data_IF_954314840303
#
_entry.id   IF_954314840303
#
_cell.length_a   1.000
_cell.length_b   1.000
_cell.length_c   1.000
_cell.angle_alpha   90.00
_cell.angle_beta   90.00
_cell.angle_gamma   90.00
#
_symmetry.space_group_name_H-M   'P 1'
#
loop_
_entity.id
_entity.type
_entity.pdbx_description
1 polymer ?
#
# COMPACT_ATOMS: atom_id res chain seq x y z
N UNK A 1 14.01 -10.22 21.22
CA UNK A 1 13.11 -10.21 19.74
C UNK A 1 12.73 -12.29 19.77
N UNK A 2 11.49 -11.69 19.81
CA UNK A 2 10.87 -12.66 19.20
C UNK A 2 9.60 -12.69 18.05
N UNK A 3 9.93 -13.74 17.27
CA UNK A 3 8.79 -14.24 16.19
C UNK A 3 7.51 -13.51 16.11
N UNK A 4 7.50 -12.74 14.61
CA UNK A 4 6.20 -11.98 13.98
C UNK A 4 6.42 -13.16 12.75
N UNK A 5 5.86 -14.47 12.80
CA UNK A 5 5.86 -15.03 11.33
C UNK A 5 4.65 -15.86 11.84
N UNK A 6 3.81 -16.01 11.37
CA UNK A 6 2.68 -17.15 10.54
C UNK A 6 0.92 -16.68 10.45
N UNK A 7 0.40 -15.48 10.67
CA UNK A 7 -0.72 -15.56 10.11
C UNK A 7 -0.80 -14.79 8.79
N UNK A 8 0.20 -13.80 8.09
CA UNK A 8 0.21 -13.12 6.70
C UNK A 8 -0.01 -13.96 5.69
N UNK A 9 1.40 -15.04 5.79
CA UNK A 9 2.13 -15.80 4.96
C UNK A 9 0.85 -16.80 4.61
N UNK A 10 0.26 -17.49 6.04
CA UNK A 10 -0.55 -18.15 5.66
C UNK A 10 -2.19 -17.81 4.92
N UNK A 11 -2.70 -16.78 4.86
CA UNK A 11 -3.76 -15.90 4.31
C UNK A 11 -2.92 -16.09 2.84
N UNK A 12 -1.65 -15.32 2.24
CA UNK A 12 -1.70 -14.64 1.63
C UNK A 12 -1.29 -16.22 0.75
N UNK A 13 -0.99 -17.45 1.25
CA UNK A 13 -1.14 -18.21 0.58
C UNK A 13 -1.92 -19.42 0.10
N UNK A 14 -3.01 -19.31 1.11
CA UNK A 14 -4.61 -19.91 0.85
C UNK A 14 -5.29 -18.53 -0.32
N UNK A 15 -4.93 -17.80 -0.22
CA UNK A 15 -5.31 -16.83 -1.27
C UNK A 15 -5.06 -17.45 -2.25
N UNK A 16 -3.37 -17.33 -2.99
CA UNK A 16 -3.02 -18.07 -4.18
C UNK A 16 -3.18 -19.63 -4.62
N UNK A 17 -3.35 -20.48 -3.24
CA UNK A 17 -3.90 -21.56 -3.48
C UNK A 17 -5.38 -22.08 -3.63
N UNK A 18 -6.55 -20.97 -3.28
CA UNK A 18 -7.70 -21.11 -4.04
C UNK A 18 -7.43 -20.28 -5.27
N UNK A 19 -7.02 -19.24 -5.97
CA UNK A 19 -7.10 -18.74 -6.72
C UNK A 19 -6.41 -19.94 -8.12
N UNK A 20 -5.58 -20.58 -7.38
CA UNK A 20 -4.92 -21.74 -8.43
C UNK A 20 -5.61 -22.60 -8.54
N UNK A 21 -6.34 -23.31 -7.36
CA UNK A 21 -7.89 -24.24 -7.71
C UNK A 21 -8.58 -23.75 -8.61
N UNK A 22 -9.07 -22.35 -8.32
CA UNK A 22 -10.19 -22.00 -9.22
C UNK A 22 -9.49 -21.96 -11.07
N UNK A 23 -8.80 -21.69 -11.16
CA UNK A 23 -7.97 -21.86 -12.21
C UNK A 23 -7.70 -22.90 -13.24
N UNK A 24 -7.40 -24.31 -12.19
CA UNK A 24 -7.60 -25.45 -12.62
C UNK A 24 -8.87 -25.98 -12.82
N UNK A 25 -10.05 -25.53 -12.57
CA UNK A 25 -11.58 -25.96 -12.30
C UNK A 25 -11.97 -25.12 -13.59
N UNK A 26 -11.04 -24.09 -13.83
CA UNK A 26 -12.07 -23.01 -14.81
C UNK A 26 -11.52 -24.19 -15.92
N UNK A 27 -10.19 -24.53 -16.26
CA UNK A 27 -9.87 -24.91 -16.91
C UNK A 27 -10.30 -26.56 -17.65
N UNK A 28 -10.56 -27.52 -16.39
CA UNK A 28 -11.13 -28.29 -16.69
C UNK A 28 -12.70 -28.60 -16.98
N UNK A 29 -13.32 -27.79 -16.18
CA UNK A 29 -15.00 -27.12 -16.99
C UNK A 29 -14.42 -26.65 -18.21
N UNK A 30 -13.46 -25.93 -18.90
CA UNK A 30 -13.38 -25.91 -20.23
C UNK A 30 -13.17 -27.08 -20.93
N UNK A 31 -12.60 -27.56 -20.28
CA UNK A 31 -11.65 -29.44 -21.40
C UNK A 31 -12.46 -29.89 -21.15
N UNK A 32 -13.50 -30.38 -20.31
CA UNK A 32 -15.25 -31.15 -20.51
C UNK A 32 -16.32 -30.78 -21.13
N UNK A 33 -16.35 -29.69 -21.31
CA UNK A 33 -17.17 -29.02 -21.85
C UNK A 33 -16.86 -29.14 -23.72
N UNK A 34 -15.37 -28.64 -23.83
CA UNK A 34 -15.04 -29.25 -25.47
C UNK A 34 -15.07 -30.34 -26.21
N UNK A 35 -14.84 -31.66 -24.80
CA UNK A 35 -14.78 -32.96 -25.59
C UNK A 35 -16.62 -33.32 -24.95
N UNK A 36 -17.78 -32.97 -24.40
CA UNK A 36 -18.63 -33.36 -25.06
C UNK A 36 -19.58 -32.63 -25.95
N UNK A 37 -18.46 -31.86 -26.85
CA UNK A 37 -19.37 -31.69 -27.96
C UNK A 37 -20.48 -29.85 -28.55
N UNK A 38 -20.41 -29.61 -27.08
CA UNK A 38 -20.96 -28.31 -27.27
C UNK A 38 -20.22 -27.01 -27.72
N UNK A 39 -20.10 -26.88 -28.87
CA UNK A 39 -19.50 -25.91 -29.54
C UNK A 39 -19.89 -24.53 -29.30
N UNK A 40 -20.96 -24.23 -28.76
CA UNK A 40 -21.75 -22.89 -28.30
C UNK A 40 -21.31 -22.26 -27.13
N UNK A 41 -20.75 -23.41 -26.25
CA UNK A 41 -20.04 -23.62 -24.64
C UNK A 41 -18.53 -23.02 -25.14
N UNK A 42 -17.69 -22.44 -26.02
CA UNK A 42 -16.56 -22.15 -26.04
C UNK A 42 -16.94 -20.57 -25.98
N UNK A 43 -17.61 -19.64 -26.94
CA UNK A 43 -18.01 -18.44 -26.40
C UNK A 43 -18.23 -18.23 -25.45
N UNK A 44 -19.12 -19.54 -24.30
CA UNK A 44 -19.55 -18.57 -23.50
C UNK A 44 -18.17 -18.75 -22.04
N UNK A 45 -17.50 -19.89 -22.19
CA UNK A 45 -16.77 -20.09 -21.04
C UNK A 45 -15.24 -19.12 -21.58
N UNK A 46 -15.38 -18.38 -22.77
CA UNK A 46 -14.77 -17.31 -23.37
C UNK A 46 -14.86 -16.06 -22.84
N UNK A 47 -16.28 -15.56 -22.23
CA UNK A 47 -16.98 -14.54 -22.03
C UNK A 47 -17.02 -14.72 -20.23
N UNK A 48 -17.25 -15.77 -19.81
CA UNK A 48 -16.81 -16.12 -18.40
C UNK A 48 -15.51 -16.03 -17.88
N UNK A 49 -14.49 -16.74 -18.86
CA UNK A 49 -12.65 -16.29 -18.25
C UNK A 49 -12.47 -15.00 -18.15
N UNK A 50 -13.33 -14.09 -19.41
CA UNK A 50 -12.66 -12.52 -19.95
C UNK A 50 -13.49 -12.05 -17.85
N UNK A 51 -14.36 -12.37 -17.50
CA UNK A 51 -15.36 -11.65 -16.67
C UNK A 51 -14.58 -12.06 -15.36
N UNK A 52 -13.95 -13.00 -15.32
CA UNK A 52 -13.04 -13.64 -14.14
C UNK A 52 -12.03 -12.77 -14.01
N UNK A 53 -11.06 -12.69 -15.23
CA UNK A 53 -9.83 -12.43 -15.00
C UNK A 53 -9.90 -10.66 -15.10
N UNK A 54 -11.10 -9.95 -15.86
CA UNK A 54 -11.15 -8.46 -15.57
C UNK A 54 -11.61 -8.26 -13.95
N UNK A 55 -11.97 -8.89 -13.55
CA UNK A 55 -12.24 -9.13 -11.92
C UNK A 55 -11.40 -9.13 -10.83
N UNK A 56 -10.62 -9.75 -11.26
CA UNK A 56 -9.07 -10.14 -10.57
C UNK A 56 -8.20 -8.87 -10.95
N UNK A 57 -8.27 -8.22 -12.06
CA UNK A 57 -7.52 -7.18 -12.69
C UNK A 57 -8.05 -6.30 -11.80
N UNK A 58 -9.11 -5.45 -11.58
CA UNK A 58 -9.42 -4.64 -10.94
C UNK A 58 -8.75 -4.25 -9.40
N UNK A 59 -8.50 -5.11 -8.65
CA UNK A 59 -8.42 -4.66 -7.21
C UNK A 59 -7.05 -4.36 -7.25
N UNK A 60 -6.24 -4.66 -7.78
CA UNK A 60 -4.87 -4.48 -8.08
C UNK A 60 -4.24 -3.06 -8.37
N UNK A 61 -5.55 -2.69 -9.89
CA UNK A 61 -5.18 -1.30 -10.17
C UNK A 61 -5.47 -0.53 -9.67
N UNK A 62 -6.30 -0.55 -8.66
CA UNK A 62 -6.69 0.60 -7.89
C UNK A 62 -5.98 0.65 -6.27
N UNK A 63 -4.69 -0.02 -6.19
CA UNK A 63 -3.74 -0.05 -5.02
C UNK A 63 -2.40 0.58 -5.97
N UNK A 64 -2.12 0.06 -7.31
CA UNK A 64 -1.46 0.66 -8.01
C UNK A 64 -1.51 2.02 -8.30
N UNK A 65 -2.47 2.16 -8.70
CA UNK A 65 -2.65 3.82 -9.02
C UNK A 65 -3.43 4.44 -7.94
N UNK A 66 -3.38 3.78 -6.77
CA UNK A 66 -3.19 5.18 -5.15
C UNK A 66 -1.63 5.18 -5.14
N UNK A 67 -0.56 4.36 -5.17
CA UNK A 67 1.06 4.42 -5.46
C UNK A 67 1.66 5.48 -6.31
N UNK A 68 1.25 5.66 -7.33
CA UNK A 68 1.55 6.17 -8.65
C UNK A 68 0.39 7.61 -8.98
N UNK A 69 0.02 8.01 -7.91
CA UNK A 69 -1.27 9.63 -8.28
C UNK A 69 -0.44 9.80 -7.04
N UNK A 70 0.65 9.03 -6.03
CA UNK A 70 0.84 9.92 -4.87
C UNK A 70 0.47 10.14 -3.78
N UNK A 71 -0.82 9.49 -3.63
CA UNK A 71 -2.28 9.47 -2.46
C UNK A 71 -1.28 9.56 -1.50
N UNK A 72 -1.91 11.06 -1.08
CA UNK A 72 -1.36 11.94 0.71
C UNK A 72 -2.24 10.48 1.53
N UNK A 73 -1.68 10.11 2.63
CA UNK A 73 -1.95 9.74 3.24
C UNK A 73 -2.01 10.60 4.62
N UNK A 74 -3.68 11.19 4.83
CA UNK A 74 -3.43 12.12 5.86
C UNK A 74 -3.63 11.75 6.74
N UNK A 75 -3.92 10.67 7.30
CA UNK A 75 -3.92 9.96 9.09
C UNK A 75 -2.73 9.95 9.54
N UNK A 76 -1.58 9.67 8.47
CA UNK A 76 0.22 10.01 8.68
C UNK A 76 0.37 11.23 8.95
N UNK A 77 0.14 11.87 8.33
CA UNK A 77 0.08 13.35 8.11
C UNK A 77 -0.11 14.26 9.04
N UNK A 78 -1.43 14.18 9.75
CA UNK A 78 -2.15 14.53 11.42
C UNK A 78 -0.71 13.94 12.39
N UNK A 79 -0.69 12.85 12.11
CA UNK A 79 0.18 12.14 13.41
C UNK A 79 1.68 13.00 13.27
N UNK A 80 2.40 12.73 12.13
CA UNK A 80 3.59 13.87 12.08
C UNK A 80 3.44 15.76 12.84
N UNK A 81 1.96 15.82 12.28
CA UNK A 81 2.05 17.16 12.77
C UNK A 81 1.41 17.19 14.46
N UNK A 82 1.56 16.21 14.98
CA UNK A 82 1.19 16.27 16.67
C UNK A 82 2.28 16.15 17.08
N UNK A 83 3.19 15.10 16.26
CA UNK A 83 4.49 14.84 17.34
C UNK A 83 5.98 15.87 17.12
N UNK A 84 5.71 16.97 15.92
CA UNK A 84 6.51 17.79 15.41
C UNK A 84 5.68 19.49 16.57
N UNK A 85 4.87 19.41 15.58
CA UNK A 85 4.74 21.26 16.21
C UNK A 85 3.70 20.94 17.92
N UNK A 86 5.12 20.83 18.72
CA UNK A 86 4.97 21.13 20.14
C UNK A 86 5.26 22.69 20.17
N UNK A 87 4.44 23.09 21.48
CA UNK A 87 3.85 24.40 21.84
C UNK A 87 5.36 25.46 21.60
N UNK A 88 5.68 26.55 20.99
CA UNK A 88 6.49 27.30 21.10
C UNK A 88 8.34 26.59 20.57
N UNK A 89 8.10 25.61 19.88
CA UNK A 89 9.02 25.02 19.43
C UNK A 89 9.70 25.27 17.89
N UNK A 90 9.20 24.68 17.06
CA UNK A 90 8.81 24.48 15.77
C UNK A 90 7.61 24.67 15.05
N UNK A 91 7.34 25.14 13.61
CA UNK A 91 6.21 25.09 13.09
C UNK A 91 6.87 24.62 12.16
N UNK A 92 5.20 23.88 11.52
CA UNK A 92 5.74 22.80 9.89
C UNK A 92 5.01 24.03 8.75
N UNK A 93 6.39 24.01 8.12
CA UNK A 93 5.64 25.19 6.58
C UNK A 93 5.41 23.92 5.11
N UNK A 94 5.73 23.04 5.51
CA UNK A 94 5.77 21.83 4.62
C UNK A 94 5.65 20.91 4.96
N UNK A 95 4.27 20.29 4.66
CA UNK A 95 4.79 18.35 5.35
C UNK A 95 3.99 17.53 3.83
N UNK A 96 4.71 16.53 2.91
CA UNK A 96 4.21 15.82 2.31
C UNK A 96 4.59 14.82 2.77
N UNK A 97 3.34 13.93 2.65
CA UNK A 97 3.36 12.24 3.05
C UNK A 97 2.94 11.56 1.99
N UNK A 98 3.61 10.41 1.36
CA UNK A 98 2.71 9.62 0.21
C UNK A 98 3.20 7.92 0.44
N UNK A 99 2.82 7.39 -0.24
CA UNK A 99 2.32 6.06 -0.05
C UNK A 99 3.68 5.38 -1.26
N UNK A 100 4.86 4.55 -0.74
CA UNK A 100 5.83 4.40 -1.46
C UNK A 100 5.38 2.52 -1.25
N UNK A 101 5.04 2.05 -0.27
CA UNK A 101 4.23 0.65 -0.83
C UNK A 101 3.52 -0.14 0.15
N UNK A 102 3.07 -0.88 0.03
CA UNK A 102 1.93 -1.90 0.94
C UNK A 102 2.00 -1.20 2.42
N UNK A 103 2.93 -1.06 3.32
CA UNK A 103 2.93 -0.76 4.24
C UNK A 103 4.32 0.23 4.83
N UNK A 104 4.73 0.87 3.85
CA UNK A 104 5.55 1.78 3.81
C UNK A 104 5.25 3.32 2.92
N UNK A 105 5.43 4.57 3.79
CA UNK A 105 5.30 5.50 3.60
C UNK A 105 6.72 6.61 3.60
N UNK A 106 6.53 7.74 2.69
CA UNK A 106 7.72 8.68 2.63
C UNK A 106 7.12 9.67 3.03
N UNK A 107 8.02 10.28 3.58
CA UNK A 107 7.59 11.66 4.07
C UNK A 107 8.99 13.13 3.88
N UNK A 108 8.52 14.02 3.98
CA UNK A 108 9.08 15.64 3.84
C UNK A 108 8.72 16.45 4.74
N UNK A 109 9.59 16.82 5.40
CA UNK A 109 8.69 17.64 6.61
C UNK A 109 9.76 18.86 6.81
N UNK A 110 9.09 19.81 6.25
CA UNK A 110 10.28 21.42 6.14
C UNK A 110 9.75 22.25 7.56
N UNK A 111 10.64 22.54 8.35
CA UNK A 111 9.99 23.37 9.34
C UNK A 111 10.81 24.55 9.88
N UNK A 112 10.34 25.28 10.57
CA UNK A 112 10.65 26.92 10.55
C UNK A 112 10.93 27.10 12.37
N UNK A 113 11.99 26.64 13.29
CA UNK A 113 11.83 27.03 14.86
C UNK A 113 13.00 28.09 15.25
N UNK A 114 13.47 27.88 16.33
CA UNK A 114 14.37 28.42 17.24
C UNK A 114 15.60 27.93 16.62
N UNK A 115 16.45 28.31 17.44
CA UNK A 115 18.15 27.87 16.95
C UNK A 115 18.29 26.83 18.39
N UNK A 116 17.71 26.92 19.21
CA UNK A 116 17.58 25.34 20.30
C UNK A 116 17.11 23.88 19.37
N UNK A 117 16.31 24.13 18.33
CA UNK A 117 16.32 22.54 17.71
C UNK A 117 16.43 22.85 16.00
N UNK A 118 16.85 21.36 16.46
CA UNK A 118 17.83 20.81 14.94
C UNK A 118 16.64 19.96 14.24
N UNK A 119 17.40 19.34 12.44
CA UNK A 119 17.22 18.39 12.09
C UNK A 119 16.91 17.01 12.86
N UNK A 120 18.08 16.41 13.38
CA UNK A 120 17.80 15.52 13.99
C UNK A 120 17.03 15.17 15.41
N UNK A 121 16.72 16.54 16.32
CA UNK A 121 15.27 16.35 17.11
C UNK A 121 14.54 16.24 16.50
N UNK A 122 13.88 16.57 15.13
CA UNK A 122 12.42 16.51 14.68
C UNK A 122 12.77 14.63 14.45
N UNK A 123 13.91 14.52 13.48
CA UNK A 123 13.95 13.41 13.11
C UNK A 123 14.10 11.76 14.64
N UNK A 124 14.30 12.38 15.64
CA UNK A 124 14.06 11.64 16.99
C UNK A 124 12.56 11.69 17.49
N UNK A 125 12.23 12.17 16.90
CA UNK A 125 10.27 12.50 17.52
C UNK A 125 9.32 11.45 16.94
N UNK A 126 9.96 11.86 15.24
CA UNK A 126 9.33 10.81 14.19
C UNK A 126 9.59 9.86 14.42
N UNK A 127 10.77 8.82 15.05
CA UNK A 127 11.23 7.60 15.00
C UNK A 127 10.12 6.48 15.56
N UNK A 128 9.22 7.27 16.23
CA UNK A 128 7.79 6.52 16.56
C UNK A 128 6.69 6.48 15.09
N UNK A 129 6.54 6.80 14.50
CA UNK A 129 6.07 6.79 13.39
C UNK A 129 6.74 5.40 12.85
N UNK A 130 6.37 4.60 12.83
CA UNK A 130 6.84 3.28 12.29
C UNK A 130 6.19 3.21 11.06
N UNK A 131 5.66 3.60 9.89
CA UNK A 131 4.66 3.22 9.06
C UNK A 131 6.01 4.32 7.64
N UNK A 132 6.60 5.48 8.33
CA UNK A 132 7.52 6.10 7.20
C UNK A 132 8.90 5.62 7.57
N UNK A 133 9.42 5.06 6.07
CA UNK A 133 10.13 4.26 5.88
C UNK A 133 11.72 5.46 5.13
N UNK A 134 11.35 6.21 4.82
CA UNK A 134 12.26 7.72 3.86
C UNK A 134 11.45 8.84 4.77
N UNK A 135 12.56 9.18 5.32
CA UNK A 135 12.34 10.55 6.30
C UNK A 135 13.05 11.49 5.86
N UNK A 136 12.66 13.01 5.00
CA UNK A 136 13.40 14.10 4.93
C UNK A 136 13.03 14.99 5.70
N UNK A 137 14.54 15.80 6.78
CA UNK A 137 13.34 16.88 7.26
C UNK A 137 14.64 17.84 6.60
N UNK A 138 13.81 19.16 6.66
CA UNK A 138 15.03 20.21 6.28
C UNK A 138 13.82 21.63 7.49
N UNK A 139 15.17 21.84 7.97
CA UNK A 139 15.12 22.69 9.02
C UNK A 139 15.56 24.37 8.68
N UNK A 140 15.15 24.91 8.83
CA UNK A 140 15.20 26.97 8.64
C UNK A 140 15.01 27.17 10.02
N UNK A 141 16.01 28.54 10.04
CA UNK A 141 15.71 29.52 11.00
C UNK A 141 15.33 30.41 10.62
N UNK A 142 14.21 30.86 11.63
CA UNK A 142 13.40 32.41 10.98
C UNK A 142 14.21 33.31 11.16
#
# INVERSE_FOLDING_TARGET
>A
MPSARCGYLKSAYLHVVADALTSVLAIVALLAGHYLGWVWLDPVIGIVGAVVIARWAWSPIGITAAVLLDQTDEHIAEEIRELVEQPGDVTITDLHVWRVGPQAHAAIVSVIGQSTTNAEGIRERLKWVHEVSHLTVEFRMD
#
